data_IF_343098154295
#
_entry.id   IF_343098154295
#
_cell.length_a   1.000
_cell.length_b   1.000
_cell.length_c   1.000
_cell.angle_alpha   90.00
_cell.angle_beta   90.00
_cell.angle_gamma   90.00
#
_symmetry.space_group_name_H-M   'P 1'
#
loop_
_entity.id
_entity.type
_entity.pdbx_description
1 polymer ?
#
# COMPACT_ATOMS: atom_id res chain seq x y z
N UNK A 1 -3.07 -12.14 -10.79
CA UNK A 1 -2.18 -11.35 -9.83
C UNK A 1 -0.86 -12.14 -9.35
N UNK A 2 -0.02 -11.62 -9.35
CA UNK A 2 1.38 -12.25 -8.97
C UNK A 2 1.29 -12.25 -7.57
N UNK A 3 1.82 -13.61 -6.88
CA UNK A 3 2.51 -13.16 -5.46
C UNK A 3 2.64 -12.03 -4.52
N UNK A 4 3.57 -11.64 -5.20
CA UNK A 4 4.20 -9.78 -4.40
C UNK A 4 3.34 -8.85 -4.34
N UNK A 5 2.20 -9.03 -5.40
CA UNK A 5 1.07 -8.09 -5.35
C UNK A 5 0.08 -8.15 -3.87
N UNK A 6 -0.19 -9.24 -3.80
CA UNK A 6 -0.98 -10.00 -2.14
C UNK A 6 -0.21 -9.67 -1.24
N UNK A 7 1.08 -9.95 -1.16
CA UNK A 7 1.97 -9.31 -0.21
C UNK A 7 1.91 -7.90 0.17
N UNK A 8 1.87 -6.82 -0.71
CA UNK A 8 1.86 -5.92 -0.50
C UNK A 8 0.96 -5.20 -0.24
N UNK A 9 -0.62 -5.98 -0.73
CA UNK A 9 -1.76 -5.51 -0.37
C UNK A 9 -1.98 -5.56 1.37
N UNK A 10 -1.59 -7.04 1.28
CA UNK A 10 -2.08 -7.01 2.79
C UNK A 10 -0.83 -6.67 3.90
N UNK A 11 0.45 -6.26 3.19
CA UNK A 11 1.22 -4.98 4.19
C UNK A 11 0.32 -3.79 4.48
N UNK A 12 -0.18 -3.38 2.99
CA UNK A 12 -0.98 -1.86 3.26
C UNK A 12 -1.81 -2.14 4.59
N UNK A 13 -2.82 -3.08 4.47
CA UNK A 13 -3.72 -3.86 5.03
C UNK A 13 -3.42 -3.44 6.88
N UNK A 14 -1.87 -3.81 7.05
CA UNK A 14 -1.12 -3.88 8.44
C UNK A 14 -0.80 -2.40 8.78
N UNK A 15 -0.35 -1.63 7.94
CA UNK A 15 -0.53 -0.46 8.21
C UNK A 15 -1.40 0.84 7.96
N UNK A 16 -2.37 0.54 7.54
CA UNK A 16 -4.18 1.12 7.70
C UNK A 16 -4.39 0.47 9.16
N UNK A 17 -3.86 -0.68 9.55
CA UNK A 17 -4.40 -0.15 10.99
C UNK A 17 -3.71 -0.17 12.19
N UNK A 18 -2.43 0.47 12.03
CA UNK A 18 -1.65 1.85 12.64
C UNK A 18 -2.04 3.39 12.29
N UNK A 19 -3.00 3.65 11.84
CA UNK A 19 -3.73 4.91 11.85
C UNK A 19 -4.73 4.95 12.90
N UNK A 20 -5.23 6.22 13.25
CA UNK A 20 -6.41 6.39 14.43
C UNK A 20 -7.19 5.84 13.91
N UNK A 21 -7.99 5.11 14.57
CA UNK A 21 -9.13 4.01 14.56
C UNK A 21 -10.39 4.84 13.76
N UNK A 22 -10.63 5.99 13.70
CA UNK A 22 -11.89 7.07 12.84
C UNK A 22 -11.42 7.16 11.60
N UNK A 23 -10.10 6.79 11.21
CA UNK A 23 -9.54 7.02 9.75
C UNK A 23 -9.48 5.67 8.91
N UNK A 24 -9.31 4.52 9.34
CA UNK A 24 -8.83 3.48 9.27
C UNK A 24 -10.02 2.35 8.21
N UNK A 25 -11.53 2.80 8.28
CA UNK A 25 -12.21 2.49 7.47
C UNK A 25 -12.01 3.22 6.24
N UNK A 26 -12.20 4.88 6.30
CA UNK A 26 -11.42 4.99 4.42
C UNK A 26 -10.48 4.90 4.08
N UNK A 27 -9.19 4.79 4.84
CA UNK A 27 -7.56 3.89 4.42
C UNK A 27 -7.86 2.40 3.75
N UNK A 28 -8.80 1.70 4.30
CA UNK A 28 -9.26 0.63 3.66
C UNK A 28 -9.92 0.00 3.01
N UNK A 29 -10.99 1.06 2.54
CA UNK A 29 -11.66 0.94 1.55
C UNK A 29 -10.85 1.93 0.30
N UNK A 30 -10.22 2.42 0.34
CA UNK A 30 -9.25 3.10 -0.46
C UNK A 30 -8.13 2.15 -1.12
N UNK A 31 -7.37 1.27 -0.29
CA UNK A 31 -6.48 0.88 -0.55
C UNK A 31 -6.96 -0.56 -1.67
N UNK A 32 -8.34 -1.06 -1.04
CA UNK A 32 -9.08 -2.33 -1.29
C UNK A 32 -9.66 -2.24 -2.95
N UNK A 33 -9.96 -0.42 -3.04
CA UNK A 33 -10.12 0.21 -4.74
C UNK A 33 -8.90 0.12 -5.39
N UNK A 34 -7.79 0.97 -4.90
CA UNK A 34 -6.84 0.70 -6.30
C UNK A 34 -6.44 -0.44 -5.93
N UNK A 35 -6.40 -1.54 -5.14
CA UNK A 35 -5.99 -2.87 -5.60
C UNK A 35 -6.98 -3.53 -6.19
N UNK A 36 -7.93 -3.52 -6.88
CA UNK A 36 -8.66 -4.24 -7.36
C UNK A 36 -8.75 -3.07 -9.10
N UNK A 37 -8.44 -2.08 -9.07
CA UNK A 37 -8.14 -1.20 -9.83
C UNK A 37 -6.53 -1.83 -10.30
N UNK A 38 -6.03 -1.81 -9.74
CA UNK A 38 -4.79 -2.85 -10.52
C UNK A 38 -4.75 -3.93 -11.13
N UNK A 39 -5.42 -4.68 -10.59
CA UNK A 39 -6.20 -6.16 -11.73
C UNK A 39 -6.53 -5.88 -13.13
N UNK A 40 -7.03 -4.75 -13.11
CA UNK A 40 -8.13 -3.70 -14.32
C UNK A 40 -6.97 -2.86 -15.25
N UNK A 41 -5.94 -2.52 -14.44
CA UNK A 41 -5.16 -1.37 -14.88
C UNK A 41 -4.33 -1.45 -16.18
N UNK A 42 -3.88 -0.84 -16.84
CA UNK A 42 -3.61 -0.67 -18.05
C UNK A 42 -2.19 -1.73 -18.77
N UNK A 43 -2.34 -2.74 -19.22
CA UNK A 43 -0.78 -3.52 -19.68
C UNK A 43 0.37 -2.96 -20.15
N UNK A 44 0.25 -1.47 -19.75
CA UNK A 44 1.70 -0.89 -19.85
C UNK A 44 2.22 -0.56 -18.16
N UNK A 45 1.48 -0.56 -17.42
CA UNK A 45 1.24 -0.35 -16.37
C UNK A 45 2.16 -1.87 -15.43
N UNK A 46 3.54 -1.57 -15.15
CA UNK A 46 4.33 -2.69 -14.42
C UNK A 46 4.08 -3.10 -12.85
N UNK A 47 3.67 -4.18 -12.45
CA UNK A 47 3.77 -4.57 -10.76
C UNK A 47 4.97 -3.92 -10.59
N UNK A 48 6.30 -3.22 -10.45
CA UNK A 48 7.30 -2.43 -10.24
C UNK A 48 6.47 -0.97 -9.75
N UNK A 49 5.85 -0.32 -10.71
CA UNK A 49 5.44 0.91 -10.69
C UNK A 49 4.36 1.02 -9.29
N UNK A 50 3.51 -0.15 -9.52
CA UNK A 50 2.43 0.25 -9.03
C UNK A 50 2.84 -0.49 -7.34
N UNK A 51 3.87 -1.43 -6.96
CA UNK A 51 4.67 -1.41 -5.47
C UNK A 51 5.14 0.21 -5.28
N UNK A 52 5.52 0.73 -5.78
CA UNK A 52 6.84 1.92 -5.47
C UNK A 52 5.42 3.13 -5.48
N UNK A 53 4.30 2.98 -6.16
CA UNK A 53 3.07 4.13 -6.00
C UNK A 53 2.31 3.60 -4.44
N UNK A 54 2.51 2.27 -3.91
CA UNK A 54 1.63 2.04 -2.91
C UNK A 54 2.81 1.91 -1.92
N UNK A 55 3.71 2.01 -2.19
CA UNK A 55 5.40 2.78 -1.19
C UNK A 55 4.51 3.95 -0.93
N UNK A 56 5.24 4.97 -1.75
CA UNK A 56 5.02 6.43 -1.62
C UNK A 56 3.80 7.04 -1.34
N UNK A 57 2.89 6.25 -1.62
CA UNK A 57 1.17 6.64 -1.03
C UNK A 57 1.22 6.33 0.82
N UNK A 58 1.78 5.13 0.82
CA UNK A 58 1.39 4.30 2.15
C UNK A 58 2.12 5.24 3.16
N UNK A 59 3.38 5.69 2.59
CA UNK A 59 4.62 6.86 3.51
C UNK A 59 3.71 8.01 3.71
N UNK A 60 3.89 8.33 2.73
CA UNK A 60 2.44 9.84 3.04
C UNK A 60 1.43 9.89 3.89
N UNK A 61 0.78 8.43 3.82
CA UNK A 61 -0.14 8.43 4.81
C UNK A 61 -0.14 8.85 6.46
N UNK A 62 1.64 7.40 6.57
CA UNK A 62 1.85 7.69 7.85
C UNK A 62 2.10 8.69 8.19
N UNK A 63 2.98 9.32 7.32
CA UNK A 63 3.66 10.99 7.90
C UNK A 63 2.77 11.88 8.33
N UNK A 64 1.30 11.90 7.50
CA UNK A 64 0.14 12.68 8.09
C UNK A 64 -0.56 12.45 9.69
N UNK A 65 0.06 11.04 10.08
CA UNK A 65 -0.03 10.80 11.07
C UNK A 65 0.43 10.73 11.87
N UNK A 66 2.07 11.29 11.80
CA UNK A 66 2.90 11.66 13.09
C UNK A 66 3.67 9.92 13.15
N UNK A 67 3.42 9.09 12.22
CA UNK A 67 3.44 7.69 12.53
C UNK A 67 5.01 7.30 11.56
N UNK A 68 6.13 6.68 12.30
CA UNK A 68 7.40 6.87 11.62
C UNK A 68 7.15 5.55 10.47
N UNK A 69 8.06 6.51 9.58
CA UNK A 69 8.07 6.10 7.86
C UNK A 69 8.67 4.03 8.15
N UNK A 70 9.61 3.80 9.27
CA UNK A 70 10.13 2.80 9.52
C UNK A 70 8.60 1.59 9.89
N UNK A 71 7.87 1.87 10.02
CA UNK A 71 6.79 1.24 9.96
C UNK A 71 6.06 0.25 8.68
N UNK A 72 6.82 0.89 7.59
CA UNK A 72 6.59 0.42 6.37
C UNK A 72 8.06 0.04 5.41
N UNK A 73 9.25 -0.34 6.04
CA UNK A 73 10.07 -1.62 5.71
C UNK A 73 9.79 -2.33 5.32
N UNK A 74 8.41 -3.48 5.62
CA UNK A 74 8.25 -4.66 4.96
C UNK A 74 7.70 -4.60 3.84
N UNK A 75 7.30 -2.87 3.50
CA UNK A 75 6.24 -2.87 1.98
C UNK A 75 7.55 -2.48 1.16
N UNK A 76 8.59 -1.50 1.91
CA UNK A 76 9.81 -0.98 0.97
C UNK A 76 10.59 -2.44 0.63
N UNK A 77 10.49 -3.54 1.19
CA UNK A 77 11.56 -4.36 0.72
C UNK A 77 10.39 -5.48 -0.03
N UNK A 78 9.39 -5.43 -0.34
CA UNK A 78 8.28 -5.74 -1.21
C UNK A 78 8.68 -5.01 -2.79
N UNK A 79 8.68 -3.85 -2.55
CA UNK A 79 8.95 -2.94 -4.07
C UNK A 79 10.35 -2.82 -3.85
N UNK A 80 11.51 -3.48 -3.37
CA UNK A 80 12.76 -2.91 -3.62
C UNK A 80 13.57 -4.27 -4.12
N UNK A 81 12.88 -5.59 -3.69
CA UNK A 81 13.60 -6.84 -4.43
C UNK A 81 12.90 -6.73 -5.76
#
# INVERSE_FOLDING_TARGET
MEKKGLRAYMEVLRLVRRLPPETRAYYAKYARENFVNYRDADPSTSLPDLLRRAYAHSTWVLNKYSIDESAAAKLKEIYGC
#
